data_IF_425479690983
#
_entry.id   IF_425479690983
#
_cell.length_a   1.000
_cell.length_b   1.000
_cell.length_c   1.000
_cell.angle_alpha   90.00
_cell.angle_beta   90.00
_cell.angle_gamma   90.00
#
_symmetry.space_group_name_H-M   'P 1'
#
loop_
_entity.id
_entity.type
_entity.pdbx_description
1 polymer ?
#
# COMPACT_ATOMS: atom_id res chain seq x y z
N UNK A 1 -17.56 -10.62 0.05
CA UNK A 1 -16.55 -9.95 1.04
C UNK A 1 -15.26 -10.58 0.12
N UNK A 2 -15.12 -12.02 0.62
CA UNK A 2 -14.02 -13.12 0.17
C UNK A 2 -13.78 -13.04 -1.84
N UNK A 3 -15.36 -13.26 -2.11
CA UNK A 3 -15.12 -12.99 -3.86
C UNK A 3 -14.56 -11.78 -4.35
N UNK A 4 -14.66 -10.69 -3.62
CA UNK A 4 -14.45 -9.80 -4.12
C UNK A 4 -12.73 -9.14 -3.59
N UNK A 5 -12.50 -9.58 -2.60
CA UNK A 5 -10.96 -9.73 -2.34
C UNK A 5 -9.88 -10.66 -3.63
N UNK A 6 -10.36 -11.45 -3.59
CA UNK A 6 -10.12 -12.85 -4.38
C UNK A 6 -9.88 -12.35 -6.24
N UNK A 7 -11.24 -11.67 -6.62
CA UNK A 7 -11.27 -10.53 -7.60
C UNK A 7 -10.18 -9.94 -7.95
N UNK A 8 -10.39 -8.77 -6.65
CA UNK A 8 -9.28 -7.50 -6.54
C UNK A 8 -8.03 -7.93 -6.85
N UNK A 9 -7.65 -9.05 -5.64
CA UNK A 9 -6.19 -9.69 -6.09
C UNK A 9 -5.86 -9.73 -7.40
N UNK A 10 -6.91 -11.24 -7.86
CA UNK A 10 -6.18 -11.51 -9.22
C UNK A 10 -6.40 -10.55 -10.55
N UNK A 11 -6.73 -9.77 -10.56
CA UNK A 11 -6.95 -8.58 -11.66
C UNK A 11 -5.69 -7.40 -11.48
N UNK A 12 -5.69 -7.08 -9.87
CA UNK A 12 -4.31 -6.99 -9.64
C UNK A 12 -2.76 -7.11 -9.99
N UNK A 13 -3.04 -8.45 -9.30
CA UNK A 13 -1.96 -9.37 -10.00
C UNK A 13 -1.13 -9.20 -11.22
N UNK A 14 -2.33 -9.45 -12.27
CA UNK A 14 -2.14 -9.79 -13.58
C UNK A 14 -2.04 -8.52 -13.92
N UNK A 15 -2.52 -7.26 -13.96
CA UNK A 15 -2.02 -6.31 -14.43
C UNK A 15 -0.86 -5.47 -13.86
N UNK A 16 -0.14 -5.99 -12.67
CA UNK A 16 1.37 -5.98 -11.94
C UNK A 16 2.00 -6.70 -12.68
N UNK A 17 1.71 -7.80 -13.62
CA UNK A 17 2.63 -8.72 -13.79
C UNK A 17 2.80 -8.22 -15.01
N UNK A 18 1.97 -7.80 -16.13
CA UNK A 18 1.79 -7.10 -17.55
C UNK A 18 3.03 -5.64 -17.21
N UNK A 19 2.05 -5.28 -16.06
CA UNK A 19 3.15 -3.47 -16.25
C UNK A 19 5.23 -4.33 -15.60
N UNK A 20 4.97 -4.92 -14.87
CA UNK A 20 6.22 -5.27 -14.82
C UNK A 20 7.07 -5.62 -16.22
N UNK A 21 6.60 -6.51 -16.62
CA UNK A 21 7.11 -7.25 -17.78
C UNK A 21 7.50 -5.97 -19.06
N UNK A 22 6.96 -5.30 -19.07
CA UNK A 22 6.86 -3.92 -19.78
C UNK A 22 8.08 -3.34 -19.38
N UNK A 23 7.88 -2.92 -17.75
CA UNK A 23 9.41 -2.47 -17.56
C UNK A 23 10.65 -2.77 -17.12
N UNK A 24 10.84 -4.50 -17.65
CA UNK A 24 11.77 -5.26 -17.60
C UNK A 24 12.16 -5.30 -19.15
N UNK A 25 11.17 -5.35 -20.43
CA UNK A 25 11.26 -5.08 -21.43
C UNK A 25 11.85 -3.94 -21.93
N UNK A 26 11.94 -3.04 -21.26
CA UNK A 26 12.37 -1.06 -21.10
C UNK A 26 13.84 -1.47 -20.59
N UNK A 27 14.44 -2.24 -19.90
CA UNK A 27 15.40 -2.66 -19.31
C UNK A 27 15.78 -1.30 -17.43
N UNK A 28 14.58 -1.06 -17.57
CA UNK A 28 14.16 -0.45 -16.50
C UNK A 28 14.00 -1.75 -15.23
N UNK A 29 15.13 -2.20 -14.93
CA UNK A 29 14.36 -2.67 -13.73
C UNK A 29 14.57 -1.98 -12.30
N UNK A 30 15.16 -1.15 -11.88
CA UNK A 30 15.20 -0.45 -10.75
C UNK A 30 13.48 0.01 -10.69
N UNK A 31 13.04 0.92 -12.15
CA UNK A 31 11.15 1.31 -11.83
C UNK A 31 10.88 0.25 -11.77
N UNK A 32 10.79 -1.21 -11.91
CA UNK A 32 10.19 -2.57 -12.33
C UNK A 32 9.98 -2.97 -10.72
N UNK A 33 11.02 -2.73 -9.93
CA UNK A 33 11.15 -3.25 -8.62
C UNK A 33 10.33 -2.05 -7.98
N UNK A 34 10.37 -0.89 -8.34
CA UNK A 34 9.71 0.42 -7.33
C UNK A 34 8.20 0.40 -7.59
N UNK A 35 7.88 -0.07 -8.85
CA UNK A 35 6.55 -0.03 -9.20
C UNK A 35 5.91 -1.69 -8.48
N UNK A 36 6.80 -2.60 -8.68
CA UNK A 36 5.99 -4.07 -7.80
C UNK A 36 6.09 -3.88 -6.25
N UNK A 37 7.17 -2.79 -5.96
CA UNK A 37 6.90 -3.13 -4.30
C UNK A 37 5.73 -2.65 -4.22
N UNK A 38 5.94 -0.84 -4.74
CA UNK A 38 4.22 -0.11 -4.30
C UNK A 38 3.08 -0.80 -4.84
N UNK A 39 3.01 -1.73 -5.51
CA UNK A 39 1.47 -2.51 -6.16
C UNK A 39 1.53 -3.30 -5.22
N UNK A 40 2.44 -3.97 -4.27
CA UNK A 40 2.45 -5.06 -3.94
C UNK A 40 1.95 -4.31 -2.06
N UNK A 41 1.97 -3.32 -1.62
CA UNK A 41 1.68 -2.26 -0.49
C UNK A 41 0.42 -1.83 -0.83
N UNK A 42 0.12 -1.46 -1.95
CA UNK A 42 -1.13 -1.09 -2.90
C UNK A 42 -2.25 -2.23 -2.49
N UNK A 43 -1.98 -3.37 -2.75
CA UNK A 43 -2.95 -4.78 -2.97
C UNK A 43 -2.85 -5.83 -1.23
N UNK A 44 -2.07 -5.22 -0.72
CA UNK A 44 -2.02 -5.59 0.74
C UNK A 44 -3.19 -4.05 1.54
N UNK A 45 -2.86 -3.37 1.35
CA UNK A 45 -3.79 -1.99 1.73
C UNK A 45 -5.42 -2.26 1.45
N UNK A 46 -5.62 -2.50 0.15
CA UNK A 46 -6.79 -2.94 -0.89
C UNK A 46 -7.59 -3.71 -0.17
N UNK A 47 -6.69 -5.00 0.15
CA UNK A 47 -7.29 -6.11 0.43
C UNK A 47 -7.75 -5.99 2.00
N UNK A 48 -6.94 -4.94 2.98
CA UNK A 48 -7.42 -4.80 4.59
C UNK A 48 -8.85 -4.09 4.51
N UNK A 49 -9.04 -3.42 3.35
CA UNK A 49 -10.02 -2.00 3.46
C UNK A 49 -11.44 -3.56 2.92
N UNK A 50 -11.49 -4.22 1.68
CA UNK A 50 -12.08 -4.50 1.20
C UNK A 50 -12.39 -6.13 2.36
N UNK A 51 -11.63 -6.00 3.49
CA UNK A 51 -12.14 -6.82 4.71
C UNK A 51 -12.80 -6.48 5.55
N UNK A 52 -12.53 -4.43 5.29
CA UNK A 52 -13.41 -4.18 6.63
C UNK A 52 -13.01 -4.24 7.47
N UNK A 53 -11.66 -4.88 7.99
CA UNK A 53 -10.55 -4.32 8.70
C UNK A 53 -11.07 -2.92 9.56
N UNK A 54 -11.41 -2.61 10.50
CA UNK A 54 -11.49 -1.02 10.82
C UNK A 54 -9.76 -0.70 10.61
N UNK A 55 -9.41 -0.42 9.92
CA UNK A 55 -7.89 0.37 9.67
C UNK A 55 -8.03 1.48 10.87
N UNK A 56 -7.33 1.44 11.72
CA UNK A 56 -7.20 2.82 12.47
C UNK A 56 -6.63 3.68 11.62
N UNK A 57 -7.35 4.88 11.48
CA UNK A 57 -6.51 5.97 10.66
C UNK A 57 -5.63 6.15 10.43
N UNK A 58 -5.01 6.41 9.27
CA UNK A 58 -3.52 6.56 8.85
C UNK A 58 -3.02 7.84 9.89
N UNK A 59 -4.11 8.74 10.22
CA UNK A 59 -3.60 9.39 11.16
C UNK A 59 -2.81 8.97 12.96
N UNK A 60 -3.46 7.73 12.78
CA UNK A 60 -2.56 6.93 14.48
C UNK A 60 -1.53 7.07 14.85
N UNK A 61 -0.59 6.47 13.68
CA UNK A 61 0.59 6.46 13.69
C UNK A 61 1.75 7.69 13.48
N UNK A 62 0.89 8.85 12.73
CA UNK A 62 1.42 9.73 12.99
C UNK A 62 0.84 10.73 13.87
N UNK A 63 0.26 10.07 14.53
CA UNK A 63 -0.39 11.19 16.16
C UNK A 63 0.51 10.41 16.88
N UNK A 64 1.34 8.99 17.31
CA UNK A 64 1.79 8.57 17.99
C UNK A 64 3.42 9.11 17.83
N UNK A 65 3.91 9.48 16.65
CA UNK A 65 5.28 10.08 15.97
C UNK A 65 4.91 12.01 16.07
N UNK A 66 4.08 13.10 16.69
CA UNK A 66 4.15 13.93 16.50
C UNK A 66 3.28 13.83 17.85
N UNK A 67 2.81 12.98 18.74
CA UNK A 67 2.12 13.74 19.83
C UNK A 67 3.30 14.12 20.66
N UNK A 68 4.20 13.50 21.03
CA UNK A 68 5.54 13.99 21.85
C UNK A 68 5.92 15.31 21.61
N UNK A 69 6.26 15.41 20.06
CA UNK A 69 7.01 16.69 19.64
C UNK A 69 5.75 18.03 19.48
N UNK A 70 4.58 17.72 19.28
CA UNK A 70 3.52 18.91 20.10
C UNK A 70 3.08 18.88 21.49
N UNK A 71 3.48 18.10 22.14
CA UNK A 71 3.58 18.54 23.91
C UNK A 71 5.04 19.28 23.98
N UNK A 72 6.25 18.85 23.84
CA UNK A 72 7.16 19.64 23.69
C UNK A 72 7.35 20.96 23.25
N UNK A 73 6.37 21.77 22.56
CA UNK A 73 6.63 22.82 21.65
C UNK A 73 5.45 23.43 22.43
N UNK A 74 4.18 22.82 23.28
CA UNK A 74 3.31 23.18 23.53
C UNK A 74 3.25 23.83 25.40
N UNK A 75 4.33 22.80 25.65
CA UNK A 75 4.99 22.60 26.96
C UNK A 75 3.41 22.84 28.43
N UNK A 76 3.15 21.32 27.53
CA UNK A 76 2.17 21.17 28.78
C UNK A 76 2.90 19.81 29.54
#
# INVERSE_FOLDING_TARGET
>A
MILQIVTFVIVTLVLTIYNVQIFLNKQQPNSAILYGGLMGICMIVGSLLFAKVQIPSTTIPLRTLFEPIGKIILKQ
#
